data_IF_008193268145
#
_entry.id   IF_008193268145
#
_cell.length_a   1.000
_cell.length_b   1.000
_cell.length_c   1.000
_cell.angle_alpha   90.00
_cell.angle_beta   90.00
_cell.angle_gamma   90.00
#
_symmetry.space_group_name_H-M   'P 1'
#
loop_
_entity.id
_entity.type
_entity.pdbx_description
1 polymer ?
#
# COMPACT_ATOMS: atom_id res chain seq x y z
N UNK A 1 -26.41 -50.26 -83.47
CA UNK A 1 -24.70 -49.87 -84.95
C UNK A 1 -23.60 -49.23 -84.69
N UNK A 2 -22.77 -50.22 -84.82
CA UNK A 2 -21.56 -49.41 -84.90
C UNK A 2 -20.95 -49.00 -83.88
N UNK A 3 -19.44 -49.54 -83.04
CA UNK A 3 -18.11 -49.92 -83.67
C UNK A 3 -17.39 -48.81 -83.58
N UNK A 4 -16.24 -48.51 -82.63
CA UNK A 4 -14.85 -49.29 -82.43
C UNK A 4 -14.24 -48.50 -81.72
N UNK A 5 -13.89 -50.23 -80.82
CA UNK A 5 -11.95 -49.49 -80.44
C UNK A 5 -11.21 -48.49 -80.69
N UNK A 6 -10.37 -48.56 -79.74
CA UNK A 6 -8.75 -49.16 -79.19
C UNK A 6 -7.84 -48.31 -78.59
N UNK A 7 -7.14 -49.18 -77.86
CA UNK A 7 -6.24 -49.10 -77.60
C UNK A 7 -5.24 -48.39 -76.11
N UNK A 8 -4.73 -48.66 -74.93
CA UNK A 8 -3.79 -48.93 -74.67
C UNK A 8 -2.54 -47.70 -74.51
N UNK A 9 -2.46 -47.00 -73.30
CA UNK A 9 -0.85 -46.35 -73.13
C UNK A 9 -0.88 -46.59 -71.38
N UNK A 10 0.27 -47.86 -70.99
CA UNK A 10 0.31 -47.60 -70.05
C UNK A 10 1.67 -47.10 -69.48
N UNK A 11 1.68 -45.94 -68.68
CA UNK A 11 2.70 -44.93 -68.06
C UNK A 11 2.66 -45.28 -66.86
N UNK A 12 3.94 -46.01 -65.75
CA UNK A 12 4.22 -46.03 -64.71
C UNK A 12 4.75 -44.89 -64.01
N UNK A 13 4.40 -44.45 -63.28
CA UNK A 13 4.73 -42.97 -62.82
C UNK A 13 5.00 -43.47 -61.13
N UNK A 14 6.26 -43.61 -61.16
CA UNK A 14 6.66 -43.34 -59.91
C UNK A 14 6.44 -42.43 -58.58
N UNK A 15 5.97 -42.65 -57.52
CA UNK A 15 5.57 -41.22 -56.65
C UNK A 15 6.15 -41.67 -55.70
N UNK A 16 7.57 -40.74 -55.76
CA UNK A 16 8.14 -40.82 -54.44
C UNK A 16 7.57 -40.10 -53.75
N UNK A 17 7.60 -41.03 -52.50
CA UNK A 17 6.62 -39.67 -51.13
C UNK A 17 8.04 -39.59 -50.75
N UNK A 18 8.50 -38.31 -50.87
CA UNK A 18 9.20 -37.61 -49.65
C UNK A 18 8.76 -37.31 -48.17
N UNK A 19 8.23 -38.31 -47.59
CA UNK A 19 8.57 -37.51 -45.70
C UNK A 19 9.31 -37.02 -45.21
N UNK A 20 8.84 -35.74 -45.26
CA UNK A 20 9.74 -34.42 -44.50
C UNK A 20 9.48 -34.56 -42.67
N UNK A 21 10.33 -35.34 -42.55
CA UNK A 21 10.21 -35.09 -40.58
C UNK A 21 10.91 -34.05 -39.97
N UNK A 22 9.42 -33.31 -39.62
CA UNK A 22 9.47 -31.84 -38.80
C UNK A 22 9.07 -32.74 -37.24
N UNK A 23 11.06 -32.13 -37.61
CA UNK A 23 11.30 -31.88 -36.01
C UNK A 23 10.88 -31.03 -35.33
N UNK A 24 10.00 -30.72 -34.41
CA UNK A 24 9.03 -29.69 -33.84
C UNK A 24 10.28 -29.86 -32.69
N UNK A 25 11.46 -29.16 -32.67
CA UNK A 25 11.65 -28.64 -31.31
C UNK A 25 11.27 -27.91 -30.52
N UNK A 26 10.50 -28.08 -29.26
CA UNK A 26 10.09 -28.03 -28.29
C UNK A 26 11.16 -27.07 -27.60
N UNK A 27 11.58 -25.99 -27.85
CA UNK A 27 12.37 -24.83 -27.23
C UNK A 27 11.36 -24.80 -25.56
N UNK A 28 11.38 -25.45 -24.94
CA UNK A 28 10.74 -24.85 -23.13
C UNK A 28 11.92 -23.50 -23.49
N UNK A 29 11.20 -22.28 -23.34
CA UNK A 29 11.93 -21.26 -22.72
C UNK A 29 11.59 -21.56 -21.19
N UNK A 30 13.00 -21.81 -20.58
CA UNK A 30 12.93 -21.55 -19.24
C UNK A 30 12.92 -20.00 -19.02
N UNK A 31 12.37 -19.59 -18.70
CA UNK A 31 12.02 -18.08 -17.95
C UNK A 31 13.24 -17.73 -17.42
N UNK A 32 14.66 -16.90 -17.70
CA UNK A 32 15.47 -17.47 -17.14
C UNK A 32 15.43 -16.73 -16.02
N UNK A 33 16.05 -17.47 -14.57
CA UNK A 33 16.02 -16.93 -13.71
C UNK A 33 16.67 -15.06 -13.56
N UNK A 34 15.62 -14.18 -13.41
CA UNK A 34 15.84 -12.70 -13.25
C UNK A 34 16.08 -12.73 -11.93
N UNK A 35 17.75 -12.29 -11.54
CA UNK A 35 17.82 -11.78 -10.55
C UNK A 35 16.88 -11.12 -9.49
N UNK A 36 16.99 -11.54 -8.25
CA UNK A 36 16.05 -11.03 -7.28
C UNK A 36 16.21 -9.52 -7.48
N UNK A 37 15.10 -8.67 -7.33
CA UNK A 37 14.88 -7.32 -7.01
C UNK A 37 14.93 -7.34 -6.03
N UNK A 38 16.03 -6.09 -5.72
CA UNK A 38 16.69 -5.79 -4.13
C UNK A 38 15.90 -4.52 -3.51
N UNK A 39 15.85 -4.94 -2.43
CA UNK A 39 14.63 -3.90 -1.68
C UNK A 39 15.63 -3.64 -0.64
N UNK A 40 15.38 -1.92 0.33
CA UNK A 40 15.96 -1.73 1.23
C UNK A 40 14.93 -1.55 2.18
N UNK A 41 15.18 -1.69 3.39
CA UNK A 41 14.12 -0.78 4.51
C UNK A 41 14.94 0.72 4.98
N UNK A 42 14.35 1.03 5.26
CA UNK A 42 14.76 2.57 5.72
C UNK A 42 13.97 3.14 6.97
N UNK A 43 14.35 2.91 8.82
CA UNK A 43 13.55 3.06 9.91
C UNK A 43 13.33 1.64 10.14
N UNK A 44 14.16 0.99 11.47
CA UNK A 44 14.17 -0.54 11.75
C UNK A 44 13.53 -0.36 13.10
N UNK A 45 12.01 0.53 13.11
CA UNK A 45 11.74 0.78 14.64
C UNK A 45 9.98 0.07 14.64
N UNK A 46 9.27 -0.67 13.60
CA UNK A 46 8.79 -1.38 13.62
C UNK A 46 8.52 -2.82 13.79
N UNK A 47 7.20 -3.56 14.12
CA UNK A 47 7.15 -5.15 14.12
C UNK A 47 7.03 -5.04 12.62
N UNK A 48 7.04 -4.46 11.34
CA UNK A 48 6.38 -4.59 10.46
C UNK A 48 7.98 -4.82 9.17
N UNK A 49 8.97 -4.01 10.22
CA UNK A 49 10.34 -4.49 9.56
C UNK A 49 10.81 -6.05 9.70
N UNK A 50 10.75 -7.04 10.67
CA UNK A 50 10.66 -8.32 10.75
C UNK A 50 10.02 -9.00 10.17
N UNK A 51 8.60 -8.78 10.32
CA UNK A 51 7.26 -9.25 9.31
C UNK A 51 7.67 -9.22 7.72
N UNK A 52 7.95 -8.35 7.47
CA UNK A 52 8.15 -7.83 5.69
C UNK A 52 9.54 -8.48 5.27
N UNK A 53 10.66 -8.37 6.50
CA UNK A 53 11.82 -9.19 5.55
C UNK A 53 11.09 -11.06 5.79
N UNK A 54 10.68 -11.25 6.54
CA UNK A 54 10.28 -12.52 6.98
C UNK A 54 9.59 -13.12 5.52
N UNK A 55 8.42 -12.39 5.13
CA UNK A 55 7.54 -12.44 3.99
C UNK A 55 8.40 -13.08 2.82
N UNK A 56 9.25 -11.38 2.43
CA UNK A 56 9.74 -11.28 1.15
C UNK A 56 10.73 -11.95 0.79
N UNK A 57 11.63 -12.40 2.32
CA UNK A 57 12.66 -13.55 2.00
C UNK A 57 12.72 -14.77 2.07
N UNK A 58 11.61 -14.89 2.20
CA UNK A 58 10.79 -16.19 1.99
C UNK A 58 11.42 -17.13 1.23
N UNK A 59 11.76 -18.61 0.99
CA UNK A 59 12.21 -19.02 -0.21
C UNK A 59 11.12 -19.82 -0.98
N UNK A 60 10.18 -19.74 -0.12
CA UNK A 60 8.79 -20.60 -0.39
C UNK A 60 8.01 -19.59 -0.82
N UNK A 61 7.87 -18.05 -1.12
CA UNK A 61 7.12 -17.16 -1.69
C UNK A 61 6.89 -17.32 -3.15
N UNK A 62 5.69 -17.08 -3.09
CA UNK A 62 5.04 -17.13 -4.20
C UNK A 62 4.16 -15.84 -5.37
N UNK A 63 3.54 -15.88 -6.46
CA UNK A 63 3.10 -14.56 -6.82
C UNK A 63 3.85 -13.44 -7.05
N UNK A 64 3.36 -12.62 -6.40
CA UNK A 64 4.08 -11.17 -6.35
C UNK A 64 4.75 -10.87 -5.48
N UNK A 65 5.03 -11.72 -4.26
CA UNK A 65 5.77 -11.29 -3.19
C UNK A 65 7.14 -12.08 -3.90
N UNK A 66 7.14 -13.29 -4.49
CA UNK A 66 8.48 -14.12 -5.11
C UNK A 66 9.13 -12.96 -6.17
N UNK A 67 10.56 -13.15 -5.95
CA UNK A 67 11.82 -12.47 -6.86
C UNK A 67 12.03 -11.43 -6.48
N UNK A 68 11.41 -10.87 -4.83
CA UNK A 68 11.51 -9.20 -4.11
C UNK A 68 12.93 -10.13 -3.18
N UNK A 69 13.77 -9.81 -2.68
CA UNK A 69 14.45 -9.75 -1.93
C UNK A 69 15.13 -8.66 -0.79
N UNK A 70 14.43 -8.59 0.57
CA UNK A 70 15.09 -7.56 1.54
C UNK A 70 16.94 -8.02 1.67
N UNK A 71 17.90 -6.84 1.25
CA UNK A 71 19.00 -7.19 1.05
C UNK A 71 19.52 -6.20 2.45
N UNK A 72 19.57 -5.13 2.13
CA UNK A 72 19.91 -4.24 3.22
C UNK A 72 18.27 -3.58 4.36
N UNK A 73 19.33 -2.91 5.39
CA UNK A 73 18.32 -2.19 6.33
C UNK A 73 19.35 -0.89 6.91
N UNK A 74 19.01 0.10 7.10
CA UNK A 74 19.10 1.86 7.78
C UNK A 74 18.33 1.63 9.00
N UNK A 75 19.25 1.73 10.40
CA UNK A 75 17.98 1.20 11.61
C UNK A 75 17.39 2.98 11.72
N UNK A 76 17.93 3.66 11.23
CA UNK A 76 17.21 5.55 11.65
C UNK A 76 16.74 5.46 13.10
N UNK A 77 15.77 5.99 13.77
CA UNK A 77 15.41 5.93 14.72
C UNK A 77 14.92 7.46 15.57
N UNK A 78 13.95 7.25 15.80
CA UNK A 78 13.88 8.95 16.51
C UNK A 78 13.33 8.95 18.23
N UNK A 79 13.38 9.55 18.41
CA UNK A 79 13.35 10.26 20.12
C UNK A 79 11.89 9.55 20.93
N UNK A 80 10.65 8.91 19.99
CA UNK A 80 9.68 8.58 20.68
C UNK A 80 9.70 7.32 21.33
N UNK A 81 9.12 7.14 22.40
CA UNK A 81 9.55 5.60 22.66
C UNK A 81 8.71 4.65 21.87
N UNK A 82 7.89 4.74 21.01
CA UNK A 82 7.63 3.81 20.03
C UNK A 82 8.72 3.45 18.69
N UNK A 83 9.77 4.50 18.51
CA UNK A 83 11.18 3.84 17.75
C UNK A 83 12.35 3.66 19.33
N UNK A 84 12.77 5.01 19.88
CA UNK A 84 13.68 4.24 20.63
C UNK A 84 13.80 3.03 21.07
N UNK A 85 12.89 2.35 21.93
CA UNK A 85 12.78 1.61 22.78
C UNK A 85 12.74 -0.10 21.92
N UNK A 86 13.00 0.09 20.21
CA UNK A 86 12.03 -1.06 19.48
C UNK A 86 13.71 -1.26 18.39
N UNK A 87 14.34 -0.13 17.84
CA UNK A 87 15.13 0.46 16.86
C UNK A 87 16.36 -0.60 16.99
N UNK A 88 17.12 -0.59 18.49
CA UNK A 88 18.08 -1.78 18.54
C UNK A 88 17.48 -3.48 17.99
N UNK A 89 16.52 -3.53 18.80
CA UNK A 89 16.10 -5.21 19.11
C UNK A 89 15.13 -5.79 17.50
N UNK A 90 14.83 -5.00 16.65
CA UNK A 90 14.55 -5.15 15.63
C UNK A 90 16.05 -4.75 14.26
N UNK A 91 16.99 -4.62 14.45
CA UNK A 91 18.10 -4.18 13.89
C UNK A 91 18.65 -5.19 14.11
N UNK A 92 18.70 -6.15 15.15
CA UNK A 92 19.82 -7.42 15.24
C UNK A 92 18.73 -8.71 14.90
N UNK A 93 17.16 -8.62 15.17
CA UNK A 93 16.44 -9.74 14.33
C UNK A 93 16.65 -9.22 12.79
N UNK A 94 16.60 -8.29 11.70
CA UNK A 94 17.35 -8.50 10.49
C UNK A 94 18.64 -8.62 10.44
N UNK A 95 19.72 -8.05 11.44
CA UNK A 95 20.99 -8.86 10.74
C UNK A 95 20.91 -10.50 11.30
N UNK A 96 20.25 -10.84 12.27
CA UNK A 96 20.19 -12.76 12.19
C UNK A 96 19.77 -13.26 11.13
N UNK A 97 18.89 -12.50 9.95
CA UNK A 97 18.15 -13.19 8.63
C UNK A 97 19.10 -12.83 7.67
N UNK A 98 20.66 -12.59 8.04
CA UNK A 98 21.50 -12.26 6.97
C UNK A 98 21.43 -10.93 5.74
N UNK A 99 20.52 -10.05 6.41
CA UNK A 99 20.47 -8.64 5.88
C UNK A 99 21.36 -7.62 6.44
N UNK A 100 21.73 -7.11 5.77
CA UNK A 100 23.31 -6.21 5.65
C UNK A 100 22.79 -4.63 6.74
N UNK A 101 22.99 -4.47 7.70
CA UNK A 101 23.01 -3.03 7.91
C UNK A 101 23.58 -2.28 7.92
N UNK A 102 23.42 -1.18 7.37
CA UNK A 102 23.98 0.05 6.98
C UNK A 102 23.94 1.34 7.67
N UNK A 103 25.27 2.25 7.70
CA UNK A 103 25.11 3.20 8.39
C UNK A 103 24.58 4.47 7.92
N UNK A 104 24.15 4.55 6.46
CA UNK A 104 23.64 6.11 6.38
C UNK A 104 22.53 5.05 4.97
N UNK A 105 21.29 6.33 4.58
CA UNK A 105 20.54 6.52 3.66
C UNK A 105 21.23 5.64 2.26
N UNK A 106 22.64 6.92 1.78
CA UNK A 106 23.76 6.70 0.45
C UNK A 106 24.04 5.43 0.11
N UNK A 107 23.99 4.63 1.61
CA UNK A 107 24.93 3.26 1.42
C UNK A 107 23.71 2.28 1.31
N UNK A 108 22.45 2.48 1.48
CA UNK A 108 21.55 2.24 1.58
C UNK A 108 21.39 1.74 -0.31
N UNK A 109 21.28 2.59 -0.78
CA UNK A 109 20.55 3.32 -2.11
C UNK A 109 21.11 2.48 -3.32
N UNK A 110 22.63 2.68 -2.68
CA UNK A 110 23.85 2.03 -3.39
C UNK A 110 23.82 0.30 -3.78
N UNK A 111 22.88 -0.08 -2.87
CA UNK A 111 22.36 -1.64 -2.67
C UNK A 111 21.35 -1.96 -3.61
N UNK A 112 20.32 -1.21 -3.78
CA UNK A 112 19.02 -1.71 -3.42
C UNK A 112 18.44 -0.87 -4.96
N UNK A 113 17.08 -1.72 -5.68
CA UNK A 113 16.62 -1.31 -6.36
C UNK A 113 15.10 -0.81 -6.33
N UNK A 114 14.67 -1.08 -5.56
CA UNK A 114 13.25 -0.42 -4.65
C UNK A 114 13.53 -0.01 -3.06
N UNK A 115 12.87 0.83 -2.19
CA UNK A 115 12.78 0.77 -1.05
C UNK A 115 11.44 0.80 -0.05
N UNK A 116 11.97 0.80 1.20
CA UNK A 116 10.64 0.94 2.17
C UNK A 116 11.59 1.35 3.38
N UNK A 117 10.33 2.45 3.47
CA UNK A 117 10.45 3.58 4.51
C UNK A 117 9.50 3.12 5.91
N UNK A 118 10.14 2.51 6.49
CA UNK A 118 9.45 1.53 7.67
C UNK A 118 9.48 2.08 9.51
N UNK A 119 9.84 3.28 9.05
CA UNK A 119 10.06 4.25 10.13
C UNK A 119 8.68 4.86 11.22
N UNK A 120 8.81 4.24 12.34
CA UNK A 120 7.24 4.62 13.06
C UNK A 120 6.78 5.85 13.83
N UNK A 121 7.39 6.62 13.15
CA UNK A 121 7.65 8.22 13.72
C UNK A 121 7.11 8.96 12.01
N UNK A 122 5.90 9.14 11.71
CA UNK A 122 5.82 9.78 10.27
C UNK A 122 6.64 11.15 10.14
N UNK A 123 6.47 11.78 11.12
CA UNK A 123 7.53 13.16 11.60
C UNK A 123 8.98 13.39 10.49
N UNK A 124 9.39 11.83 10.86
CA UNK A 124 11.15 12.12 9.46
C UNK A 124 10.46 11.58 8.19
N UNK A 125 9.71 10.89 7.96
CA UNK A 125 9.26 10.07 6.55
C UNK A 125 9.89 11.54 5.46
N UNK A 126 9.38 12.58 5.22
CA UNK A 126 9.96 13.60 3.88
C UNK A 126 11.17 13.62 4.13
N UNK A 127 12.03 13.78 5.29
CA UNK A 127 13.45 13.41 5.37
C UNK A 127 14.23 12.41 4.84
N UNK A 128 13.18 11.23 5.42
CA UNK A 128 13.80 9.52 4.52
C UNK A 128 13.88 9.72 3.03
N UNK A 129 12.74 10.04 2.77
CA UNK A 129 11.68 9.84 1.27
C UNK A 129 12.53 10.85 0.44
N UNK A 130 13.05 11.89 0.81
CA UNK A 130 13.51 13.02 -0.15
C UNK A 130 15.06 12.21 -1.09
N UNK A 131 15.95 11.69 -0.24
CA UNK A 131 17.20 10.97 -0.83
C UNK A 131 16.62 10.08 -1.39
N UNK A 132 15.80 8.87 -1.34
CA UNK A 132 15.07 8.04 -2.08
C UNK A 132 14.38 8.24 -3.61
N UNK A 133 13.61 9.42 -3.25
CA UNK A 133 12.85 9.76 -4.61
C UNK A 133 14.13 10.60 -5.60
N UNK A 134 15.00 11.49 -5.11
CA UNK A 134 15.97 11.80 -5.64
C UNK A 134 17.36 11.07 -6.59
N UNK A 135 17.00 9.89 -5.74
CA UNK A 135 17.93 8.61 -6.67
C UNK A 135 16.84 7.49 -7.42
N UNK A 136 15.73 8.15 -8.15
CA UNK A 136 15.04 7.44 -8.81
C UNK A 136 14.63 6.25 -8.48
N UNK A 137 14.50 6.16 -7.25
CA UNK A 137 14.28 4.52 -6.92
C UNK A 137 12.35 4.20 -6.25
N UNK A 138 11.51 3.29 -6.91
CA UNK A 138 10.13 3.11 -6.16
C UNK A 138 10.15 2.96 -5.02
N UNK A 139 9.16 3.86 -4.17
CA UNK A 139 8.77 3.70 -2.72
C UNK A 139 7.77 3.96 -2.18
N UNK A 140 7.81 2.59 -1.21
CA UNK A 140 6.89 2.28 -0.26
C UNK A 140 7.13 2.97 0.93
N UNK A 141 5.93 3.55 1.40
CA UNK A 141 6.39 4.38 2.73
C UNK A 141 4.86 3.93 3.49
N UNK A 142 5.44 2.75 4.86
CA UNK A 142 4.69 2.59 5.59
C UNK A 142 3.80 3.89 6.01
N UNK A 143 2.25 3.38 6.69
CA UNK A 143 1.74 4.34 7.68
C UNK A 143 2.30 4.87 9.05
N UNK A 144 2.13 6.35 9.25
CA UNK A 144 1.74 6.78 8.40
C UNK A 144 2.19 7.47 7.41
N UNK A 145 1.95 7.89 6.05
CA UNK A 145 2.84 8.54 4.88
C UNK A 145 3.63 9.74 5.30
N UNK A 146 3.42 10.52 6.56
CA UNK A 146 4.11 11.45 7.13
C UNK A 146 3.21 11.82 8.46
N UNK A 147 4.10 13.09 8.90
CA UNK A 147 3.53 13.16 10.61
C UNK A 147 2.87 14.62 9.98
N UNK A 148 2.47 15.32 9.20
CA UNK A 148 1.32 16.14 9.00
C UNK A 148 0.93 15.98 7.55
N UNK A 149 -0.28 16.34 7.28
CA UNK A 149 -0.92 16.79 6.06
C UNK A 149 -0.07 17.65 4.64
N UNK A 150 0.33 18.47 5.07
CA UNK A 150 1.99 18.90 4.49
C UNK A 150 2.79 18.18 3.81
N UNK A 151 2.98 17.79 5.01
CA UNK A 151 4.76 16.82 4.57
C UNK A 151 3.88 15.63 3.79
N UNK A 152 2.75 14.81 3.78
CA UNK A 152 2.36 14.36 3.03
C UNK A 152 2.15 14.53 1.67
N UNK A 153 1.42 16.07 1.70
CA UNK A 153 1.76 16.17 0.06
C UNK A 153 3.14 16.85 -0.66
N UNK A 154 4.05 17.46 0.20
CA UNK A 154 5.46 17.81 -0.12
C UNK A 154 6.43 16.25 -0.65
N UNK A 155 5.97 15.20 0.32
CA UNK A 155 6.54 13.30 -0.30
C UNK A 155 5.38 13.29 -2.00
N UNK A 156 4.43 13.40 -1.76
CA UNK A 156 3.86 13.04 -3.47
C UNK A 156 4.00 13.89 -4.70
N UNK A 157 4.30 15.36 -4.04
CA UNK A 157 4.87 16.40 -4.83
C UNK A 157 6.14 16.26 -5.73
N UNK A 158 7.05 15.83 -4.44
CA UNK A 158 8.53 15.99 -4.85
C UNK A 158 8.47 14.56 -5.71
N UNK A 159 7.82 13.20 -5.03
CA UNK A 159 7.74 11.96 -6.19
C UNK A 159 7.13 12.01 -7.56
N UNK A 160 6.39 13.18 -7.75
CA UNK A 160 5.47 13.49 -8.67
C UNK A 160 6.85 14.44 -9.63
N UNK A 161 7.40 14.96 -9.13
CA UNK A 161 8.42 16.32 -9.66
C UNK A 161 9.87 15.08 -10.38
N UNK A 162 10.16 14.40 -9.84
CA UNK A 162 10.84 12.84 -10.16
C UNK A 162 10.63 12.07 -11.07
N UNK A 163 9.60 11.75 -11.36
CA UNK A 163 8.65 10.47 -11.98
C UNK A 163 9.03 9.25 -10.91
N UNK A 164 9.05 9.55 -9.97
CA UNK A 164 9.13 8.16 -8.71
C UNK A 164 7.74 7.55 -8.30
N UNK A 165 7.25 6.91 -8.81
CA UNK A 165 6.09 6.27 -7.81
C UNK A 165 6.42 5.80 -6.55
N UNK A 166 5.47 6.56 -5.86
CA UNK A 166 5.21 6.06 -4.43
C UNK A 166 3.69 5.36 -4.33
N UNK A 167 3.92 4.88 -3.07
CA UNK A 167 2.67 4.84 -1.90
C UNK A 167 2.85 4.86 -1.22
N UNK A 168 1.63 4.57 -0.15
CA UNK A 168 1.23 4.40 1.52
C UNK A 168 0.15 3.49 1.65
N UNK A 169 -0.05 2.71 2.51
CA UNK A 169 -1.29 2.25 3.40
C UNK A 169 -0.80 1.65 4.36
N UNK A 170 -1.96 0.95 5.28
CA UNK A 170 -2.12 0.51 5.94
C UNK A 170 -2.25 -0.96 5.76
N UNK A 171 -2.06 -2.31 6.36
CA UNK A 171 -2.54 -3.32 5.98
C UNK A 171 -3.87 -3.84 6.43
N UNK A 172 -4.39 -3.40 6.87
CA UNK A 172 -5.52 -3.14 7.60
C UNK A 172 -6.57 -3.02 6.11
N UNK A 173 -6.38 -2.13 4.75
CA UNK A 173 -7.07 -1.80 3.79
C UNK A 173 -6.90 -3.59 2.53
N UNK A 174 -5.73 -4.15 3.16
CA UNK A 174 -5.96 -5.25 2.09
C UNK A 174 -6.30 -6.59 2.69
N UNK A 175 -6.78 -6.10 4.18
CA UNK A 175 -7.19 -7.62 4.29
C UNK A 175 -8.54 -8.54 4.15
N UNK A 176 -8.33 -9.91 4.23
CA UNK A 176 -9.61 -10.46 2.93
C UNK A 176 -10.92 -10.05 3.55
N UNK A 177 -11.04 -9.86 4.60
CA UNK A 177 -12.69 -9.45 4.89
C UNK A 177 -12.77 -8.24 3.93
N UNK A 178 -11.78 -6.91 3.90
CA UNK A 178 -12.29 -5.80 3.50
C UNK A 178 -12.15 -5.83 1.99
N UNK A 179 -11.06 -6.59 1.31
CA UNK A 179 -11.45 -7.30 -0.30
C UNK A 179 -12.25 -7.71 -0.46
N UNK A 180 -13.09 -8.86 0.09
CA UNK A 180 -14.27 -9.75 0.53
C UNK A 180 -15.63 -8.13 -0.19
N UNK A 181 -15.37 -7.79 0.66
CA UNK A 181 -16.65 -6.54 1.20
C UNK A 181 -16.55 -5.90 -0.48
N UNK A 182 -15.60 -4.82 -1.35
CA UNK A 182 -15.43 -4.47 -2.25
C UNK A 182 -15.61 -5.48 -3.31
N UNK A 183 -15.53 -6.23 -3.37
CA UNK A 183 -15.87 -7.57 -4.68
C UNK A 183 -17.37 -8.28 -4.45
N UNK A 184 -17.99 -8.22 -3.40
CA UNK A 184 -19.66 -8.53 -2.75
C UNK A 184 -20.58 -7.75 -3.51
N UNK A 185 -21.29 -8.40 -5.48
CA UNK A 185 -22.06 -8.23 -5.71
C UNK A 185 -23.69 -7.70 -5.18
N UNK A 186 -23.43 -8.42 -4.05
CA UNK A 186 -25.08 -8.87 -3.07
C UNK A 186 -25.17 -7.67 -2.28
N UNK A 187 -23.89 -7.13 -2.13
CA UNK A 187 -23.93 -5.53 -1.37
C UNK A 187 -24.97 -4.85 -2.43
N UNK A 188 -23.91 -4.83 -3.26
CA UNK A 188 -24.74 -3.68 -4.50
C UNK A 188 -23.79 -2.10 -4.62
N UNK A 189 -24.11 -1.18 -4.54
CA UNK A 189 -23.28 -0.08 -4.30
C UNK A 189 -23.45 0.67 -2.92
N UNK A 190 -22.25 1.01 -2.42
CA UNK A 190 -21.60 0.86 -1.18
C UNK A 190 -22.60 2.65 -0.99
N UNK A 191 -23.14 2.61 0.02
CA UNK A 191 -23.83 4.07 0.00
C UNK A 191 -23.59 4.79 1.74
N UNK A 192 -22.67 3.52 2.38
CA UNK A 192 -22.03 4.18 3.44
C UNK A 192 -21.40 3.10 4.42
N UNK A 193 -20.39 3.67 5.16
CA UNK A 193 -19.42 2.62 5.77
C UNK A 193 -19.32 2.80 7.31
N UNK A 194 -18.82 1.91 8.33
CA UNK A 194 -18.91 2.02 9.67
C UNK A 194 -17.44 1.39 9.97
N UNK A 195 -16.10 1.62 9.95
CA UNK A 195 -14.87 1.07 10.89
C UNK A 195 -14.29 1.38 12.35
N UNK A 196 -14.22 0.59 13.09
CA UNK A 196 -13.63 0.86 14.11
C UNK A 196 -12.14 0.12 14.53
N UNK A 197 -11.38 0.53 15.70
CA UNK A 197 -10.20 -0.38 15.85
C UNK A 197 -9.50 0.72 17.07
N UNK A 198 -8.33 0.25 17.49
CA UNK A 198 -7.31 0.73 18.30
C UNK A 198 -7.32 2.48 17.75
N UNK A 199 -7.08 3.13 18.90
CA UNK A 199 -6.92 4.88 18.28
C UNK A 199 -6.09 5.44 19.50
N UNK A 200 -5.10 4.65 19.53
CA UNK A 200 -3.63 5.66 20.81
C UNK A 200 -3.15 6.52 20.32
N UNK A 201 -2.94 7.51 20.90
CA UNK A 201 -2.09 9.13 20.53
C UNK A 201 -0.54 8.43 20.73
N UNK A 202 -0.05 9.14 19.97
CA UNK A 202 1.61 9.46 20.32
C UNK A 202 1.77 11.16 20.92
N UNK A 203 2.65 11.23 22.04
CA UNK A 203 2.84 12.76 22.05
C UNK A 203 3.66 13.30 20.63
N UNK A 204 3.48 14.53 20.57
CA UNK A 204 3.85 15.05 19.25
C UNK A 204 3.49 14.85 17.81
N UNK A 205 2.65 13.62 17.96
CA UNK A 205 1.99 13.35 16.42
C UNK A 205 0.61 13.96 16.72
N UNK A 206 -0.25 14.10 15.63
CA UNK A 206 -1.36 14.40 15.34
C UNK A 206 -2.15 13.22 16.04
N UNK A 207 -3.50 13.34 16.54
CA UNK A 207 -4.49 12.25 17.39
C UNK A 207 -4.17 11.30 16.75
N UNK A 208 -5.00 11.25 15.19
CA UNK A 208 -5.42 10.27 14.72
C UNK A 208 -4.11 9.67 13.41
N UNK A 209 -2.85 10.27 13.18
CA UNK A 209 -2.04 9.63 12.30
C UNK A 209 -1.43 8.40 13.01
N UNK A 210 -0.67 8.08 14.31
CA UNK A 210 -0.33 7.34 14.65
C UNK A 210 -0.80 5.78 14.85
N UNK A 211 -2.50 5.73 15.18
CA UNK A 211 -2.98 4.51 15.30
C UNK A 211 -4.69 4.89 14.45
N UNK A 212 -4.95 5.63 14.36
CA UNK A 212 -6.28 6.29 14.01
C UNK A 212 -6.65 5.47 12.52
N UNK A 213 -5.65 5.94 11.62
CA UNK A 213 -5.31 5.55 10.38
C UNK A 213 -5.62 4.32 9.73
N UNK A 214 -5.22 3.43 10.66
CA UNK A 214 -5.66 1.99 10.66
C UNK A 214 -7.04 1.73 10.26
N UNK A 215 -8.05 2.38 11.24
CA UNK A 215 -8.90 2.22 11.14
C UNK A 215 -9.64 2.94 9.42
N UNK A 216 -8.66 4.39 9.65
CA UNK A 216 -9.23 5.04 8.58
C UNK A 216 -9.06 4.67 7.40
N UNK A 217 -7.99 3.81 6.67
CA UNK A 217 -7.49 3.19 5.46
C UNK A 217 -8.74 2.67 4.78
N UNK A 218 -9.45 0.85 5.92
CA UNK A 218 -10.31 0.64 5.37
C UNK A 218 -11.64 1.20 5.23
N UNK A 219 -11.80 2.33 5.94
CA UNK A 219 -12.80 3.33 5.14
C UNK A 219 -12.63 4.27 4.35
N UNK A 220 -11.84 4.72 3.76
CA UNK A 220 -11.49 5.21 2.67
C UNK A 220 -11.36 3.94 1.41
N UNK A 221 -10.62 2.83 1.53
CA UNK A 221 -11.19 1.62 1.06
C UNK A 221 -12.86 1.06 0.52
N UNK A 222 -13.54 1.55 1.48
CA UNK A 222 -14.73 1.12 0.89
C UNK A 222 -15.85 2.30 0.58
N UNK A 223 -15.24 3.81 1.04
CA UNK A 223 -15.89 5.44 0.53
C UNK A 223 -15.19 5.17 -0.58
N UNK A 224 -13.96 5.56 -1.11
CA UNK A 224 -13.27 6.41 -1.95
C UNK A 224 -13.15 8.02 -1.59
N UNK A 225 -12.47 8.80 -2.52
CA UNK A 225 -12.57 9.85 -2.23
C UNK A 225 -14.00 10.74 -2.46
N UNK A 226 -13.89 11.73 -2.28
CA UNK A 226 -14.98 12.52 -2.19
C UNK A 226 -15.28 13.27 -0.99
N UNK A 227 -14.90 12.89 -0.08
CA UNK A 227 -15.50 13.78 1.55
C UNK A 227 -15.14 14.96 1.58
N UNK A 228 -16.33 16.15 2.09
CA UNK A 228 -16.06 17.33 1.44
C UNK A 228 -16.39 17.92 2.95
N UNK A 229 -16.60 17.28 4.47
CA UNK A 229 -16.51 17.71 5.58
C UNK A 229 -16.55 16.31 6.46
N UNK A 230 -15.98 16.85 7.84
CA UNK A 230 -15.91 15.79 8.96
C UNK A 230 -16.11 16.59 9.93
N UNK A 231 -16.54 16.22 11.14
CA UNK A 231 -16.88 16.21 12.27
C UNK A 231 -16.47 15.17 13.49
N UNK A 232 -15.97 15.38 14.28
CA UNK A 232 -15.54 14.99 15.67
C UNK A 232 -16.13 14.77 17.16
N UNK A 233 -16.23 13.60 17.43
CA UNK A 233 -17.08 13.63 18.88
C UNK A 233 -15.84 12.80 19.53
N UNK A 234 -14.95 13.00 20.68
CA UNK A 234 -14.15 13.16 21.28
C UNK A 234 -14.85 12.67 23.16
N UNK A 235 -14.04 11.53 23.26
CA UNK A 235 -13.89 11.23 25.24
C UNK A 235 -12.68 10.89 25.52
N UNK A 236 -12.40 10.43 26.30
CA UNK A 236 -10.78 10.01 27.00
C UNK A 236 -10.73 8.81 26.49
N UNK A 237 -12.12 8.00 26.24
CA UNK A 237 -11.76 7.00 25.77
C UNK A 237 -12.49 6.20 24.29
N UNK A 238 -12.80 6.93 23.44
CA UNK A 238 -13.05 6.94 22.34
C UNK A 238 -13.18 8.08 21.78
N UNK A 239 -13.18 8.04 20.55
CA UNK A 239 -13.60 8.99 19.42
C UNK A 239 -14.57 8.61 18.47
N UNK A 240 -15.34 9.54 17.59
CA UNK A 240 -16.62 9.45 16.76
C UNK A 240 -16.20 10.45 16.08
N UNK A 241 -15.82 9.67 14.58
CA UNK A 241 -15.09 10.65 13.13
C UNK A 241 -16.24 10.77 12.54
N UNK A 242 -17.10 11.23 11.61
CA UNK A 242 -17.88 11.41 10.80
C UNK A 242 -17.47 12.07 9.58
N UNK A 243 -17.66 11.36 8.35
CA UNK A 243 -17.34 12.28 7.28
C UNK A 243 -18.48 12.70 6.38
N UNK A 244 -19.09 13.21 5.25
CA UNK A 244 -20.17 13.76 4.52
C UNK A 244 -19.59 13.50 3.21
N UNK A 245 -19.40 12.32 2.50
CA UNK A 245 -19.33 12.87 0.88
C UNK A 245 -20.31 13.46 -0.07
N UNK A 246 -19.42 14.00 -0.92
CA UNK A 246 -20.29 15.11 -2.07
C UNK A 246 -21.66 14.52 -2.84
N UNK A 247 -21.70 13.04 -2.74
CA UNK A 247 -22.84 12.66 -3.18
C UNK A 247 -24.14 12.02 -2.26
N UNK A 248 -23.65 12.42 -0.88
CA UNK A 248 -24.47 12.25 0.57
C UNK A 248 -24.23 11.21 1.18
N UNK A 249 -23.56 9.92 0.68
CA UNK A 249 -23.09 9.60 1.24
C UNK A 249 -22.44 9.60 2.79
N UNK A 250 -22.38 8.91 4.03
CA UNK A 250 -21.84 9.12 4.72
C UNK A 250 -20.85 8.23 5.72
N UNK A 251 -19.60 8.51 6.12
CA UNK A 251 -18.79 7.38 6.85
C UNK A 251 -18.24 8.01 7.68
N UNK A 252 -17.89 6.46 9.31
CA UNK A 252 -18.12 6.90 10.08
C UNK A 252 -16.93 5.88 10.84
N UNK A 253 -15.99 6.66 11.28
CA UNK A 253 -14.86 5.81 11.96
C UNK A 253 -14.96 5.68 13.78
N UNK A 254 -14.67 4.72 14.09
CA UNK A 254 -14.71 4.86 15.41
C UNK A 254 -13.59 4.46 16.35
N UNK A 255 -12.60 5.17 16.72
CA UNK A 255 -11.42 4.92 17.84
C UNK A 255 -11.86 4.59 19.04
N UNK A 256 -10.82 3.32 19.51
CA UNK A 256 -11.10 2.80 20.96
C UNK A 256 -9.72 2.97 21.41
N UNK A 257 -10.00 3.73 22.74
CA UNK A 257 -8.43 3.45 23.77
C UNK A 257 -8.66 2.98 24.38
N UNK A 258 -9.71 2.22 24.94
CA UNK A 258 -9.81 1.34 26.34
C UNK A 258 -10.82 0.11 25.63
N UNK A 259 -10.51 -0.60 26.67
CA UNK A 259 -11.22 -2.29 26.58
C UNK A 259 -10.75 -3.05 25.40
N UNK A 260 -11.32 -3.62 24.93
CA UNK A 260 -10.74 -4.39 23.51
C UNK A 260 -11.26 -2.89 22.18
N UNK A 261 -9.98 -3.38 21.17
CA UNK A 261 -10.08 -2.60 20.57
C UNK A 261 -9.51 -2.88 19.47
N UNK A 262 -10.39 -4.02 19.22
CA UNK A 262 -10.16 -5.18 17.70
C UNK A 262 -11.04 -4.16 16.74
N UNK A 263 -9.82 -4.61 15.32
CA UNK A 263 -10.59 -3.70 14.47
C UNK A 263 -11.40 -4.19 13.66
N UNK A 264 -12.28 -3.73 12.84
CA UNK A 264 -13.49 -4.05 12.18
C UNK A 264 -13.94 -2.82 11.21
N UNK A 265 -15.18 -3.35 9.91
CA UNK A 265 -16.18 -2.50 9.47
C UNK A 265 -17.31 -3.29 8.80
N UNK A 266 -17.82 -2.25 8.55
CA UNK A 266 -19.22 -2.53 7.78
C UNK A 266 -19.67 -1.89 6.92
N UNK A 267 -20.26 -2.69 5.76
CA UNK A 267 -20.36 -1.94 4.33
C UNK A 267 -21.97 -1.74 4.62
N UNK A 268 -22.31 -0.63 4.64
CA UNK A 268 -23.95 -0.24 3.82
C UNK A 268 -23.94 -0.28 2.10
N UNK A 269 -24.83 -0.87 1.92
CA UNK A 269 -24.83 -1.34 0.22
C UNK A 269 -26.01 -1.00 0.12
N UNK A 270 -26.71 -0.72 -1.68
CA UNK A 270 -28.03 -0.67 -2.15
C UNK A 270 -29.16 -1.64 -1.74
N UNK A 271 -28.38 -2.49 -1.13
CA UNK A 271 -29.33 -4.64 -1.47
C UNK A 271 -29.11 -5.15 -0.32
N UNK A 272 -27.64 -5.20 0.94
CA UNK A 272 -27.56 -5.18 1.81
C UNK A 272 -26.30 -4.50 2.95
N UNK A 273 -26.51 -4.75 4.34
CA UNK A 273 -25.58 -4.55 4.95
C UNK A 273 -24.53 -5.64 5.60
N UNK A 274 -23.07 -5.54 5.13
CA UNK A 274 -22.42 -6.43 5.37
C UNK A 274 -21.46 -6.34 6.40
N UNK A 275 -21.02 -7.40 7.37
CA UNK A 275 -19.70 -7.19 8.21
C UNK A 275 -18.71 -7.81 7.11
N UNK A 276 -17.21 -6.94 7.19
CA UNK A 276 -15.86 -7.08 7.47
C UNK A 276 -16.00 -9.07 7.79
N UNK A 277 -15.70 -9.52 6.84
CA UNK A 277 -15.18 -10.74 7.61
C UNK A 277 -14.04 -11.18 8.63
N UNK A 278 -12.87 -12.29 7.76
CA UNK A 278 -11.55 -12.69 8.36
C UNK A 278 -10.57 -10.90 8.87
N UNK A 279 -10.13 -10.72 9.96
CA UNK A 279 -9.28 -9.85 9.80
C UNK A 279 -7.61 -10.92 9.13
N UNK A 280 -6.89 -9.87 8.92
CA UNK A 280 -5.40 -10.75 8.09
C UNK A 280 -4.42 -10.21 8.52
N UNK A 281 -3.44 -11.00 8.05
CA UNK A 281 -1.84 -10.40 8.35
C UNK A 281 -1.59 -9.11 7.49
N UNK A 282 0.19 -9.40 7.37
CA UNK A 282 0.89 -8.27 6.60
C UNK A 282 1.03 -8.86 5.34
N UNK A 283 0.37 -10.13 4.94
CA UNK A 283 0.52 -10.85 3.34
C UNK A 283 -0.22 -10.24 2.43
N UNK A 284 -1.68 -9.42 2.63
CA UNK A 284 -1.85 -8.53 1.88
C UNK A 284 -1.50 -7.39 1.23
N UNK A 285 -1.19 -6.35 1.96
CA UNK A 285 -0.32 -5.31 1.73
C UNK A 285 1.08 -5.87 0.99
N UNK A 286 2.02 -6.82 1.70
CA UNK A 286 3.36 -7.36 1.19
C UNK A 286 2.84 -7.77 -0.76
N UNK A 287 1.50 -8.33 -0.50
CA UNK A 287 1.67 -8.81 -2.10
C UNK A 287 1.28 -7.51 -2.97
N UNK A 288 0.43 -6.42 -2.75
CA UNK A 288 0.01 -4.70 -3.26
C UNK A 288 1.80 -4.30 -3.18
N UNK A 289 2.53 -4.28 -2.36
CA UNK A 289 3.61 -3.55 -2.18
C UNK A 289 5.05 -4.82 -3.62
N UNK A 290 4.49 -5.81 -3.47
CA UNK A 290 5.24 -6.74 -4.46
C UNK A 290 4.96 -6.48 -5.67
N UNK A 291 3.35 -6.40 -6.70
CA UNK A 291 3.05 -5.77 -7.44
C UNK A 291 3.43 -4.57 -8.06
N UNK A 292 3.47 -3.90 -6.97
CA UNK A 292 4.16 -2.35 -6.96
C UNK A 292 5.16 -2.18 -7.66
N UNK A 293 6.38 -3.11 -6.96
CA UNK A 293 7.85 -2.82 -7.55
C UNK A 293 7.89 -3.44 -8.36
N UNK A 294 7.72 -4.41 -9.11
CA UNK A 294 7.39 -5.31 -10.13
C UNK A 294 6.99 -4.13 -11.52
N UNK A 295 5.84 -3.95 -11.09
CA UNK A 295 5.06 -3.37 -12.48
C UNK A 295 4.84 -1.81 -12.18
N UNK A 296 5.08 -0.81 -11.39
CA UNK A 296 5.76 0.32 -11.09
C UNK A 296 3.86 1.03 -10.76
N UNK A 297 3.03 0.17 -10.49
CA UNK A 297 1.49 0.41 -10.60
C UNK A 297 1.09 0.68 -8.98
N UNK A 298 1.08 2.20 -8.69
CA UNK A 298 0.92 2.46 -7.39
C UNK A 298 -0.89 1.38 -7.04
N UNK A 299 -1.34 0.83 -5.90
CA UNK A 299 -2.32 0.35 -5.81
C UNK A 299 -3.24 1.29 -5.35
N UNK A 300 -2.84 2.29 -4.31
CA UNK A 300 -3.39 3.44 -4.21
C UNK A 300 -3.14 4.73 -4.46
N UNK A 301 -3.83 5.52 -5.10
CA UNK A 301 -3.02 7.02 -5.71
C UNK A 301 -2.93 7.80 -4.71
N UNK A 302 -1.82 8.61 -4.56
CA UNK A 302 -1.41 9.56 -4.14
C UNK A 302 -2.92 10.78 -3.44
N UNK A 303 -3.48 10.61 -4.57
CA UNK A 303 -4.88 11.98 -3.86
C UNK A 303 -5.89 11.32 -2.89
N UNK A 304 -5.75 10.14 -3.01
CA UNK A 304 -6.49 9.43 -1.86
C UNK A 304 -5.92 9.52 -0.56
N UNK A 305 -4.56 9.17 -0.53
CA UNK A 305 -3.63 9.37 0.47
C UNK A 305 -3.99 10.46 0.54
N UNK A 306 -3.43 11.30 0.10
CA UNK A 306 -3.64 13.07 0.76
C UNK A 306 -5.03 13.55 0.98
N UNK A 307 -6.50 13.15 0.45
CA UNK A 307 -7.73 13.09 1.29
C UNK A 307 -8.00 12.69 2.26
N UNK A 308 -7.30 11.21 2.44
CA UNK A 308 -7.20 10.42 3.67
C UNK A 308 -6.62 11.33 5.20
N UNK A 309 -5.65 11.64 4.68
CA UNK A 309 -5.00 12.31 5.93
C UNK A 309 -5.65 13.95 5.78
N UNK A 310 -6.51 14.82 4.89
CA UNK A 310 -6.99 15.47 4.74
C UNK A 310 -8.35 15.29 6.11
N UNK A 311 -8.94 14.44 5.96
CA UNK A 311 -10.06 13.98 6.56
C UNK A 311 -9.23 13.64 8.07
N UNK A 312 -8.28 12.98 8.52
CA UNK A 312 -7.63 13.03 9.37
C UNK A 312 -7.33 15.13 10.33
N UNK A 313 -6.84 15.32 9.53
CA UNK A 313 -6.40 16.57 9.83
C UNK A 313 -7.71 17.25 9.96
N UNK A 314 -9.05 17.30 9.34
CA UNK A 314 -10.03 17.59 9.69
C UNK A 314 -11.01 17.43 11.27
N UNK A 315 -10.65 16.07 11.37
CA UNK A 315 -11.15 15.73 12.70
C UNK A 315 -10.40 16.23 13.55
N UNK A 316 -8.81 16.06 13.78
CA UNK A 316 -8.32 16.95 14.64
C UNK A 316 -8.66 18.29 15.01
N UNK A 317 -9.31 19.16 13.77
CA UNK A 317 -9.59 20.79 13.36
C UNK A 317 -10.90 20.54 14.23
N UNK A 318 -12.06 19.41 13.75
CA UNK A 318 -13.06 19.33 14.48
C UNK A 318 -13.11 19.46 16.12
N UNK A 319 -12.20 18.57 16.57
CA UNK A 319 -12.01 18.25 18.21
C UNK A 319 -11.27 19.79 18.73
N UNK A 320 -10.50 20.45 17.87
CA UNK A 320 -10.41 21.90 18.62
C UNK A 320 -11.51 23.16 18.47
N UNK A 321 -12.04 22.68 17.43
CA UNK A 321 -12.96 23.54 17.74
C UNK A 321 -14.60 23.25 17.94
N UNK A 322 -14.43 22.25 19.04
CA UNK A 322 -15.63 21.30 19.95
C UNK A 322 -16.52 20.85 19.10
N UNK A 323 -15.97 20.46 17.89
CA UNK A 323 -16.93 19.11 17.55
C UNK A 323 -17.73 20.00 16.24
N UNK A 324 -17.63 21.25 15.97
CA UNK A 324 -17.94 21.80 14.84
C UNK A 324 -17.43 21.20 13.36
N UNK A 325 -18.43 21.13 12.31
CA UNK A 325 -18.41 20.70 11.20
C UNK A 325 -17.24 21.33 10.08
N UNK A 326 -15.82 20.39 9.87
CA UNK A 326 -14.85 21.01 9.18
C UNK A 326 -14.95 21.12 7.74
N UNK A 327 -14.17 21.89 6.69
CA UNK A 327 -14.15 21.24 5.23
C UNK A 327 -13.07 20.99 5.14
N UNK A 328 -12.75 19.67 4.32
CA UNK A 328 -11.81 19.32 3.79
C UNK A 328 -11.16 20.00 2.55
N UNK A 329 -11.94 20.80 2.15
CA UNK A 329 -11.37 22.11 1.01
C UNK A 329 -10.76 22.87 1.72
N UNK A 330 -11.04 23.46 3.13
CA UNK A 330 -9.99 24.62 3.52
C UNK A 330 -9.01 24.11 4.28
N UNK A 331 -8.63 22.56 4.97
CA UNK A 331 -7.48 22.24 5.12
C UNK A 331 -6.45 21.53 4.59
N UNK A 332 -7.32 21.38 2.93
CA UNK A 332 -6.16 21.04 2.21
C UNK A 332 -5.47 22.38 1.29
N UNK A 333 -6.04 22.69 1.11
CA UNK A 333 -5.91 24.64 0.69
C UNK A 333 -4.52 24.68 1.75
N UNK A 334 -4.80 25.20 3.13
CA UNK A 334 -3.85 25.44 4.43
C UNK A 334 -2.39 24.32 4.13
N UNK A 335 -2.71 22.90 3.88
CA UNK A 335 -1.85 21.76 3.87
C UNK A 335 -0.77 22.51 2.45
N UNK A 336 -1.83 22.52 1.53
CA UNK A 336 -0.70 22.73 0.22
C UNK A 336 -0.11 24.10 0.20
N UNK A 337 -0.63 24.76 0.59
CA UNK A 337 0.24 26.36 1.18
C UNK A 337 1.84 26.44 1.67
N UNK A 338 1.38 25.02 2.57
CA UNK A 338 2.43 24.78 4.04
C UNK A 338 3.39 23.55 2.96
N UNK A 339 2.87 23.00 2.11
CA UNK A 339 3.95 22.03 1.71
C UNK A 339 4.90 22.70 0.74
N UNK A 340 4.34 23.67 -0.27
CA UNK A 340 4.87 24.67 -1.16
C UNK A 340 6.46 25.13 -0.38
N UNK A 341 6.09 25.74 0.36
CA UNK A 341 7.26 26.06 1.27
C UNK A 341 8.21 25.06 2.20
N UNK A 342 7.88 23.97 1.65
CA UNK A 342 8.90 23.03 1.92
C UNK A 342 9.52 21.95 1.43
N UNK A 343 9.11 23.18 0.07
CA UNK A 343 9.96 22.18 -1.30
C UNK A 343 10.87 23.40 -2.12
N UNK A 344 11.03 24.67 -1.57
CA UNK A 344 11.33 25.32 -2.06
C UNK A 344 13.10 25.15 -1.22
#
# INVERSE_FOLDING_TARGET
MKHTNSHLGRNFWFRVTLAALVSIFSASTRAADSAPLRAGMIGLDTSHVPAFAKIFNNPKATGDIAGIKIVAGYPGGTDIPASRDRVKGFTEQLRGMGIEIVETIPQLLAKVDVVLIESVDGRIHLQEATPVIQAGKPLFIDKPVAGSLADAIAIYELAKKHDVPCFSSSSLRFTPGVQELLKNEQLGTIVGAVTWGSCSYQEGTPDMFFYGIHGIEPLYALMGTGCETVTRVQTVDTDVVTGVWKDGRVGTYRGIRKNNAAFGAVAFGSKAIVPAGREGGYEGLCREIGRFFKTRKVPVQPEETIELFAFMEAADESKRQGGARVSLKDVLAKARAAAELKLK
#
